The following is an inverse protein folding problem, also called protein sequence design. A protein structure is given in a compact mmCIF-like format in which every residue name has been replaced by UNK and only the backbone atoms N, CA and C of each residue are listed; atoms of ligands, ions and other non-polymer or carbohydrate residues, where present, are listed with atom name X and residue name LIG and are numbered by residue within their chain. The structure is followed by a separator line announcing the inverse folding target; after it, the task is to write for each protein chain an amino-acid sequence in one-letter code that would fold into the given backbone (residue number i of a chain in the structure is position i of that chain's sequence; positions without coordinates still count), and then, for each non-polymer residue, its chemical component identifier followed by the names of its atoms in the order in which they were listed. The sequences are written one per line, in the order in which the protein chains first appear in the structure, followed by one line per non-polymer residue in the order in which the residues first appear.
data_IF_031457031712
#
_entry.id   IF_031457031712
#
_cell.length_a   1.000
_cell.length_b   1.000
_cell.length_c   1.000
_cell.angle_alpha   90.00
_cell.angle_beta   90.00
_cell.angle_gamma   90.00
#
_symmetry.space_group_name_H-M   'P 1'
#
loop_
_entity.id
_entity.type
_entity.pdbx_description
1 polymer ?
#
# COMPACT_ATOMS: atom_id res chain seq x y z
N UNK A 1 17.58 12.58 -7.88
CA UNK A 1 17.22 11.31 -7.63
C UNK A 1 16.75 11.12 -6.74
N UNK A 2 15.20 11.00 -6.18
CA UNK A 2 14.11 10.93 -4.95
C UNK A 2 14.43 9.78 -4.90
N UNK A 3 14.88 9.23 -3.09
CA UNK A 3 14.83 8.54 -2.51
C UNK A 3 13.64 8.40 -1.26
N UNK A 4 13.15 7.21 -1.38
CA UNK A 4 12.33 6.51 -0.63
C UNK A 4 12.67 6.37 1.17
N UNK A 5 11.98 7.04 1.94
CA UNK A 5 12.28 6.09 3.22
C UNK A 5 10.47 5.33 3.67
N UNK A 6 10.87 4.13 4.44
CA UNK A 6 9.78 3.54 4.65
C UNK A 6 9.68 3.15 6.03
N UNK A 7 8.48 3.81 6.98
CA UNK A 7 9.17 3.34 8.23
C UNK A 7 7.62 2.80 9.24
N UNK A 8 7.65 2.03 9.44
CA UNK A 8 6.68 1.02 9.87
C UNK A 8 7.08 1.28 11.69
N UNK A 9 5.77 1.62 12.49
CA UNK A 9 5.27 2.02 14.07
C UNK A 9 4.55 0.61 14.02
N UNK A 10 4.39 -0.31 15.35
CA UNK A 10 3.40 -0.70 15.91
C UNK A 10 3.50 -0.29 17.50
N UNK A 11 1.59 0.33 17.81
CA UNK A 11 1.53 0.39 18.81
C UNK A 11 0.67 -0.10 19.32
N UNK A 12 0.93 -0.90 20.38
CA UNK A 12 0.09 -1.87 21.21
C UNK A 12 -0.51 -1.34 22.72
N UNK A 13 -1.92 -0.88 22.48
CA UNK A 13 -2.31 -0.53 23.88
C UNK A 13 -3.82 -1.05 24.55
N UNK A 14 -4.07 -0.74 25.37
CA UNK A 14 -5.54 -1.58 25.97
C UNK A 14 -6.79 -0.73 25.36
N UNK A 15 -7.75 -1.23 25.59
CA UNK A 15 -8.83 -0.93 24.77
C UNK A 15 -9.98 -1.45 25.44
N UNK A 16 -11.07 -0.67 25.70
CA UNK A 16 -12.32 -1.57 25.95
C UNK A 16 -13.36 -2.24 24.58
N UNK A 17 -13.12 -1.95 23.50
CA UNK A 17 -13.41 -2.09 22.28
C UNK A 17 -13.74 -3.95 22.60
N UNK A 18 -14.65 -4.49 22.53
CA UNK A 18 -14.93 -5.87 22.52
C UNK A 18 -14.00 -7.00 21.21
N UNK A 19 -14.08 -7.78 21.42
CA UNK A 19 -12.84 -8.54 20.79
C UNK A 19 -13.33 -8.93 19.52
N UNK A 20 -12.83 -8.99 18.25
CA UNK A 20 -12.89 -8.76 16.84
C UNK A 20 -12.39 -10.34 16.48
N UNK A 21 -13.32 -11.10 15.91
CA UNK A 21 -12.64 -12.38 14.62
C UNK A 21 -12.20 -12.12 13.43
N UNK A 22 -11.47 -10.90 13.74
CA UNK A 22 -10.42 -10.43 12.07
C UNK A 22 -9.90 -9.27 12.43
N UNK A 23 -9.60 -8.65 11.25
CA UNK A 23 -8.97 -7.41 10.56
C UNK A 23 -10.23 -6.37 10.50
N UNK A 24 -10.23 -5.31 11.34
CA UNK A 24 -10.85 -3.93 11.29
C UNK A 24 -9.71 -3.41 10.21
N UNK A 25 -10.58 -2.35 9.04
CA UNK A 25 -10.35 -1.60 8.09
C UNK A 25 -10.76 -0.49 8.83
N UNK A 26 -10.07 0.41 9.04
CA UNK A 26 -10.95 1.88 9.35
C UNK A 26 -10.64 2.87 9.00
N UNK A 27 -11.55 3.95 8.58
CA UNK A 27 -11.72 5.02 7.65
C UNK A 27 -10.31 5.83 7.18
N UNK A 28 -9.51 5.79 8.72
CA UNK A 28 -8.38 6.36 8.76
C UNK A 28 -7.60 5.72 7.56
N UNK A 29 -7.86 4.59 6.61
CA UNK A 29 -7.52 3.33 6.11
C UNK A 29 -6.11 2.34 6.68
N UNK A 30 -6.25 2.80 8.52
CA UNK A 30 -5.40 1.97 9.45
C UNK A 30 -6.19 0.84 9.19
N UNK A 31 -5.21 -0.67 9.67
CA UNK A 31 -5.91 -1.78 10.15
C UNK A 31 -5.88 -2.13 11.42
N UNK A 32 -6.41 -2.87 12.40
CA UNK A 32 -7.12 -2.52 13.74
C UNK A 32 -7.10 -3.88 13.77
N UNK A 33 -6.69 -4.79 15.21
CA UNK A 33 -7.07 -6.08 15.58
C UNK A 33 -7.36 -5.88 16.81
N UNK A 34 -8.05 -6.11 17.24
CA UNK A 34 -8.56 -5.96 19.07
C UNK A 34 -8.59 -7.75 19.46
N UNK A 35 -7.23 -7.50 20.47
CA UNK A 35 -7.10 -9.42 20.53
C UNK A 35 -7.38 -9.31 22.25
N UNK A 36 -7.99 -10.44 22.93
CA UNK A 36 -8.42 -10.50 24.44
C UNK A 36 -7.44 -10.53 25.17
N UNK A 37 -7.54 -10.09 26.52
CA UNK A 37 -6.44 -9.69 27.30
C UNK A 37 -5.71 -11.08 27.45
N UNK A 38 -6.09 -12.08 27.33
CA UNK A 38 -4.94 -13.37 27.64
C UNK A 38 -4.31 -13.53 25.95
N UNK A 39 -4.61 -13.03 25.14
CA UNK A 39 -3.76 -13.31 23.63
C UNK A 39 -2.61 -12.68 24.14
N UNK A 40 -2.90 -10.71 24.63
CA UNK A 40 -2.43 -10.13 24.89
C UNK A 40 -1.11 -10.03 25.40
N UNK A 41 -1.10 -10.96 26.57
CA UNK A 41 0.54 -11.58 27.05
C UNK A 41 1.31 -12.47 26.43
N UNK A 42 1.09 -12.96 25.06
CA UNK A 42 1.32 -14.30 24.48
C UNK A 42 2.31 -13.53 23.40
N UNK A 43 3.40 -13.71 23.66
CA UNK A 43 4.59 -12.92 22.40
C UNK A 43 3.98 -13.37 21.13
N UNK A 44 4.03 -15.06 20.86
CA UNK A 44 3.38 -15.94 19.42
C UNK A 44 2.15 -15.45 19.19
N UNK A 45 1.33 -14.90 20.10
CA UNK A 45 -0.44 -14.60 19.33
C UNK A 45 -0.33 -13.42 19.46
N UNK A 46 0.39 -12.46 20.01
CA UNK A 46 0.84 -10.78 19.06
C UNK A 46 1.43 -10.63 18.05
N UNK A 47 2.39 -11.91 17.73
CA UNK A 47 2.92 -11.81 16.55
C UNK A 47 2.68 -12.34 15.40
N UNK A 48 1.68 -13.16 16.00
CA UNK A 48 0.39 -14.12 14.79
C UNK A 48 -0.65 -12.52 14.09
N UNK A 49 -0.66 -11.83 15.14
CA UNK A 49 -1.96 -10.91 15.38
C UNK A 49 -1.23 -9.96 14.00
N UNK A 50 -0.37 -9.33 14.37
CA UNK A 50 0.43 -8.44 14.25
C UNK A 50 0.76 -9.06 12.45
N UNK A 51 1.62 -10.06 12.10
CA UNK A 51 1.35 -10.71 10.84
C UNK A 51 0.51 -10.88 10.05
N UNK A 52 -0.58 -10.94 10.39
CA UNK A 52 -1.73 -11.10 9.91
C UNK A 52 -2.65 -9.77 9.66
N UNK A 53 -2.44 -9.02 10.45
CA UNK A 53 -2.58 -7.82 10.23
C UNK A 53 -1.71 -7.31 8.64
N UNK A 54 -0.69 -7.17 9.13
CA UNK A 54 0.18 -5.96 8.66
C UNK A 54 0.25 -6.40 6.89
N UNK A 55 -0.19 -8.10 6.18
CA UNK A 55 0.16 -8.30 5.21
C UNK A 55 -1.00 -7.56 3.97
N UNK A 56 -2.43 -7.28 4.81
CA UNK A 56 -3.57 -6.51 3.61
C UNK A 56 -3.14 -5.32 3.97
N UNK A 57 -2.09 -4.95 5.15
CA UNK A 57 -2.10 -3.08 5.21
C UNK A 57 -0.86 -2.82 3.97
N UNK A 58 0.44 -3.59 4.18
CA UNK A 58 1.41 -3.58 3.38
C UNK A 58 1.07 -3.89 1.82
N UNK A 59 0.09 -4.89 1.73
CA UNK A 59 -0.51 -5.16 0.31
C UNK A 59 -0.94 -3.66 -0.48
N UNK A 60 -1.84 -3.01 0.18
CA UNK A 60 -2.87 -1.80 -0.16
C UNK A 60 -2.06 -0.44 -0.22
N UNK A 61 -0.85 -0.49 0.96
CA UNK A 61 -0.21 0.56 0.56
C UNK A 61 0.97 0.67 -0.20
N UNK A 62 1.39 -0.59 -0.95
CA UNK A 62 2.42 -1.11 -1.83
C UNK A 62 1.44 -0.43 -3.25
N UNK A 63 0.12 -0.93 -3.25
CA UNK A 63 -0.49 -0.78 -4.67
C UNK A 63 -1.16 0.07 -4.84
N UNK A 64 -1.09 1.16 -4.02
CA UNK A 64 -2.14 2.78 -4.18
C UNK A 64 -0.56 3.19 -4.36
N UNK A 65 1.09 2.93 -4.16
CA UNK A 65 1.72 3.59 -3.93
C UNK A 65 2.55 3.59 -5.66
N UNK A 66 2.61 2.76 -6.06
CA UNK A 66 2.83 1.47 -7.63
C UNK A 66 1.91 2.44 -8.30
N UNK A 67 0.34 2.53 -8.05
CA UNK A 67 -0.34 2.83 -9.02
C UNK A 67 -0.06 4.44 -9.06
N UNK A 68 0.14 5.17 -7.69
CA UNK A 68 0.21 6.41 -8.31
C UNK A 68 1.84 6.85 -8.90
N UNK A 69 2.58 6.02 -8.76
CA UNK A 69 3.73 6.14 -9.37
C UNK A 69 3.80 6.07 -10.75
N UNK A 70 3.22 5.03 -10.93
CA UNK A 70 2.68 4.53 -12.85
C UNK A 70 1.73 5.48 -13.29
N UNK A 71 1.00 6.84 -12.58
CA UNK A 71 0.12 7.66 -13.02
C UNK A 71 0.67 8.71 -13.80
N UNK A 72 2.09 9.40 -12.41
CA UNK A 72 2.69 10.14 -12.51
C UNK A 72 3.72 10.39 -13.98
N UNK A 73 3.98 8.65 -13.91
CA UNK A 73 4.77 8.36 -15.24
C UNK A 73 4.25 8.90 -17.00
N UNK A 74 2.53 8.42 -16.63
CA UNK A 74 2.18 8.66 -17.44
C UNK A 74 1.68 10.20 -18.26
N UNK A 75 1.90 11.23 -16.93
CA UNK A 75 1.16 12.45 -16.83
C UNK A 75 2.44 13.37 -17.15
N UNK A 76 3.79 12.67 -17.29
CA UNK A 76 5.11 13.28 -17.62
C UNK A 76 5.02 12.96 -19.31
N UNK A 77 4.39 13.06 -20.32
CA UNK A 77 5.09 12.32 -21.47
C UNK A 77 5.58 13.92 -22.19
N UNK A 78 7.07 13.87 -21.51
CA UNK A 78 8.16 15.08 -22.47
C UNK A 78 8.77 14.45 -21.95
N UNK A 79 9.65 13.30 -22.69
CA UNK A 79 10.97 13.13 -23.30
C UNK A 79 11.94 12.55 -24.71
N UNK A 80 10.76 11.28 -24.20
CA UNK A 80 11.30 9.98 -25.35
C UNK A 80 10.02 9.91 -26.26
N UNK A 81 9.46 10.87 -27.75
CA UNK A 81 8.94 10.67 -28.59
C UNK A 81 9.54 11.04 -29.45
N UNK A 82 10.75 11.49 -30.02
CA UNK A 82 11.16 11.75 -30.97
C UNK A 82 11.91 10.55 -32.02
N UNK A 83 10.96 9.91 -32.11
CA UNK A 83 11.47 8.92 -33.52
C UNK A 83 10.23 9.14 -34.32
N UNK A 84 10.64 10.68 -35.48
CA UNK A 84 10.12 10.48 -36.25
C UNK A 84 9.40 9.46 -37.20
N UNK A 85 7.73 8.75 -37.49
CA UNK A 85 7.63 8.22 -38.32
C UNK A 85 7.26 9.13 -39.56
N UNK A 86 8.18 9.24 -40.54
CA UNK A 86 7.93 9.86 -41.38
C UNK A 86 6.79 9.30 -42.85
N UNK A 87 5.57 9.93 -42.73
CA UNK A 87 4.81 9.81 -43.19
C UNK A 87 4.95 9.59 -44.64
N UNK A 88 5.24 8.84 -45.61
CA UNK A 88 5.16 8.47 -46.81
C UNK A 88 4.22 9.23 -47.70
N UNK A 89 4.48 10.29 -48.15
CA UNK A 89 2.98 10.67 -49.14
C UNK A 89 2.21 9.52 -49.90
N UNK A 90 1.30 9.43 -50.04
CA UNK A 90 0.40 8.73 -51.44
C UNK A 90 0.88 9.25 -52.43
N UNK A 91 1.41 8.59 -53.28
CA UNK A 91 1.77 8.70 -55.30
C UNK A 91 0.48 9.53 -55.52
N UNK A 92 0.52 11.07 -55.87
CA UNK A 92 -0.22 11.42 -57.08
C UNK A 92 -0.45 10.86 -58.36
N UNK A 93 -1.79 10.52 -58.41
CA UNK A 93 -2.50 10.14 -59.84
C UNK A 93 -2.21 11.15 -60.90
#
# INVERSE_FOLDING_TARGET
MSNYEIIIKIDIQQTSTPTSNGLIKSDDGSFRIVLPQEAAQSIDTCEKALLTANYPALREALSNHLSAISKEEVEKPEMYRMGTLKKTRPPTM
#
